data_IF_920726896508
#
_entry.id   IF_920726896508
#
_cell.length_a   1.000
_cell.length_b   1.000
_cell.length_c   1.000
_cell.angle_alpha   90.00
_cell.angle_beta   90.00
_cell.angle_gamma   90.00
#
_symmetry.space_group_name_H-M   'P 1'
#
loop_
_entity.id
_entity.type
_entity.pdbx_description
1 polymer ?
#
# COMPACT_ATOMS: atom_id res chain seq x y z
N UNK A 1 -77.14 5.67 -28.67
CA UNK A 1 -75.97 6.00 -27.56
C UNK A 1 -74.67 5.34 -28.30
N UNK A 2 -73.60 5.74 -28.23
CA UNK A 2 -72.16 4.98 -27.90
C UNK A 2 -71.36 6.03 -27.02
N UNK A 3 -70.90 5.33 -25.95
CA UNK A 3 -70.27 5.64 -24.88
C UNK A 3 -68.66 6.29 -25.24
N UNK A 4 -68.16 7.64 -25.17
CA UNK A 4 -67.28 7.80 -24.93
C UNK A 4 -66.56 7.62 -23.62
N UNK A 5 -65.37 6.92 -23.79
CA UNK A 5 -63.88 6.10 -22.82
C UNK A 5 -62.79 6.78 -23.09
N UNK A 6 -62.77 8.17 -21.98
CA UNK A 6 -61.54 8.78 -22.00
C UNK A 6 -61.13 7.92 -21.24
N UNK A 7 -59.52 7.76 -21.40
CA UNK A 7 -58.23 7.41 -20.98
C UNK A 7 -57.58 8.49 -20.70
N UNK A 8 -57.44 8.77 -19.16
CA UNK A 8 -56.51 9.15 -18.47
C UNK A 8 -55.66 8.33 -17.99
N UNK A 9 -54.37 8.89 -19.02
CA UNK A 9 -53.14 8.44 -18.69
C UNK A 9 -52.54 9.16 -17.43
N UNK A 10 -51.77 8.41 -16.38
CA UNK A 10 -51.64 8.89 -15.42
C UNK A 10 -49.40 8.48 -15.04
N UNK A 11 -49.56 9.74 -15.21
CA UNK A 11 -47.97 9.53 -15.29
C UNK A 11 -47.17 9.51 -14.18
N UNK A 12 -46.71 8.35 -13.85
CA UNK A 12 -46.43 8.16 -12.38
C UNK A 12 -45.01 9.20 -12.24
N UNK A 13 -45.03 10.21 -11.39
CA UNK A 13 -43.76 11.08 -11.42
C UNK A 13 -43.25 9.71 -10.07
N UNK A 14 -42.12 9.03 -10.64
CA UNK A 14 -40.91 8.42 -9.97
C UNK A 14 -40.18 9.40 -9.33
N UNK A 15 -40.84 9.72 -7.75
CA UNK A 15 -40.24 10.65 -6.77
C UNK A 15 -38.19 9.57 -6.44
N UNK A 16 -37.30 10.01 -7.02
CA UNK A 16 -36.05 9.26 -6.48
C UNK A 16 -36.16 10.01 -5.09
N UNK A 17 -36.66 9.01 -4.22
CA UNK A 17 -36.16 9.02 -2.69
C UNK A 17 -34.65 8.30 -2.52
N UNK A 18 -33.28 9.09 -3.09
CA UNK A 18 -32.30 8.36 -2.44
C UNK A 18 -32.42 7.80 -1.06
N UNK A 19 -32.33 6.43 -1.27
CA UNK A 19 -32.22 5.90 0.16
C UNK A 19 -30.87 6.16 0.94
N UNK A 20 -31.45 6.73 1.91
CA UNK A 20 -30.44 7.40 3.17
C UNK A 20 -30.00 6.08 3.43
N UNK A 21 -28.49 5.97 2.93
CA UNK A 21 -27.57 4.84 3.56
C UNK A 21 -28.08 5.29 5.00
N UNK A 22 -27.54 3.96 5.55
CA UNK A 22 -27.85 4.10 7.47
C UNK A 22 -26.99 4.87 8.16
N UNK A 23 -25.76 5.17 7.49
CA UNK A 23 -24.66 5.94 7.56
C UNK A 23 -24.37 7.54 6.97
N UNK A 24 -25.79 7.73 6.17
CA UNK A 24 -26.05 9.29 5.45
C UNK A 24 -25.02 9.95 4.55
N UNK A 25 -23.79 9.31 3.82
CA UNK A 25 -22.80 9.42 3.02
C UNK A 25 -23.11 9.08 1.61
N UNK A 26 -22.56 10.18 0.37
CA UNK A 26 -22.65 9.74 -1.07
C UNK A 26 -21.04 9.71 -1.51
N UNK A 27 -20.72 9.24 -2.41
CA UNK A 27 -19.83 9.16 -3.22
C UNK A 27 -19.80 10.73 -3.95
N UNK A 28 -18.93 11.34 -4.64
CA UNK A 28 -18.87 12.36 -5.83
C UNK A 28 -17.66 11.97 -6.12
N UNK A 29 -18.26 12.84 -7.76
CA UNK A 29 -16.64 13.13 -8.72
C UNK A 29 -17.10 14.42 -9.41
N UNK A 30 -15.76 15.06 -9.77
CA UNK A 30 -16.35 16.42 -10.30
C UNK A 30 -15.25 16.42 -11.62
N UNK A 31 -15.99 16.01 -12.55
CA UNK A 31 -15.37 16.03 -13.87
C UNK A 31 -14.86 16.96 -14.44
N UNK A 32 -14.94 18.44 -14.11
CA UNK A 32 -14.35 19.61 -14.10
C UNK A 32 -13.21 19.73 -13.57
N UNK A 33 -12.44 19.05 -12.35
CA UNK A 33 -11.41 19.15 -11.28
C UNK A 33 -10.52 18.15 -11.93
N UNK A 34 -9.77 17.87 -12.70
CA UNK A 34 -8.90 16.85 -12.77
C UNK A 34 -6.49 17.48 -12.83
N UNK A 35 -6.07 17.15 -12.74
CA UNK A 35 -4.99 16.69 -12.81
C UNK A 35 -3.81 15.91 -12.42
N UNK A 36 -2.58 16.00 -12.67
CA UNK A 36 -1.77 14.94 -12.26
C UNK A 36 -1.82 13.80 -12.88
N UNK A 37 -1.26 12.67 -12.89
CA UNK A 37 -1.06 11.77 -13.81
C UNK A 37 -0.97 10.47 -12.32
N UNK A 38 -1.82 9.61 -12.78
CA UNK A 38 -1.76 8.20 -11.56
C UNK A 38 -0.21 7.57 -11.55
N UNK A 39 0.10 7.58 -10.29
CA UNK A 39 1.44 7.37 -10.07
C UNK A 39 1.54 6.12 -8.96
N UNK A 40 0.19 5.12 -8.97
CA UNK A 40 0.38 3.78 -8.57
C UNK A 40 0.98 3.84 -6.93
N UNK A 41 0.41 4.90 -5.93
CA UNK A 41 0.97 5.06 -4.52
C UNK A 41 0.79 4.24 -3.72
N UNK A 42 -0.44 3.53 -3.96
CA UNK A 42 -0.74 1.69 -2.70
C UNK A 42 -0.49 0.60 -3.79
N UNK A 43 0.41 0.73 -4.71
CA UNK A 43 1.15 -0.39 -5.26
C UNK A 43 2.29 -1.26 -5.23
N UNK A 44 2.59 -0.97 -3.72
CA UNK A 44 3.72 -1.22 -2.96
C UNK A 44 3.34 -2.56 -2.20
N UNK A 45 4.67 -3.41 -1.88
CA UNK A 45 4.63 -4.53 -0.76
C UNK A 45 6.02 -5.26 -0.51
N UNK A 46 5.17 -5.48 0.93
CA UNK A 46 6.25 -5.90 1.77
C UNK A 46 6.76 -7.35 1.94
N UNK A 47 7.73 -7.74 1.25
CA UNK A 47 8.09 -9.11 1.02
C UNK A 47 6.81 -9.69 -0.04
N UNK A 48 6.93 -10.89 -0.12
CA UNK A 48 5.77 -12.31 -1.01
C UNK A 48 6.79 -12.59 -1.94
N UNK A 49 7.93 -11.56 -2.71
CA UNK A 49 8.84 -12.38 -3.95
C UNK A 49 9.55 -13.88 -3.51
N UNK A 50 8.90 -14.75 -4.37
CA UNK A 50 10.28 -15.59 -4.24
C UNK A 50 11.76 -15.41 -4.51
N UNK A 51 12.78 -16.37 -3.53
CA UNK A 51 13.67 -16.23 -3.30
C UNK A 51 14.54 -17.54 -3.02
N UNK A 52 15.01 -18.14 -3.70
CA UNK A 52 16.14 -19.25 -3.57
C UNK A 52 16.42 -19.65 -1.66
N UNK A 53 16.99 -18.57 -1.39
CA UNK A 53 17.86 -18.66 0.33
C UNK A 53 16.42 -18.81 1.01
N UNK A 54 15.45 -18.09 1.02
CA UNK A 54 14.06 -18.39 1.74
C UNK A 54 13.53 -19.82 1.72
N UNK A 55 14.04 -21.04 0.34
CA UNK A 55 13.31 -21.97 0.28
C UNK A 55 14.53 -23.58 0.40
N UNK A 56 15.41 -22.63 0.38
CA UNK A 56 16.49 -23.79 1.15
C UNK A 56 16.43 -24.73 2.08
N UNK A 57 16.21 -25.80 1.58
CA UNK A 57 17.56 -26.55 0.63
C UNK A 57 16.79 -26.76 -0.36
N UNK A 58 15.86 -26.11 -0.86
CA UNK A 58 14.94 -26.85 -2.01
C UNK A 58 15.30 -25.44 -3.59
N UNK A 59 14.29 -25.22 -4.04
CA UNK A 59 14.22 -24.12 -4.61
C UNK A 59 12.59 -23.24 -5.15
N UNK A 60 13.15 -22.01 -5.33
CA UNK A 60 11.98 -21.22 -5.07
C UNK A 60 11.73 -21.31 -6.28
N UNK A 61 10.40 -21.00 -6.95
CA UNK A 61 9.50 -20.64 -8.20
C UNK A 61 10.14 -20.46 -8.56
N UNK A 62 10.31 -20.62 -10.09
CA UNK A 62 10.79 -19.71 -11.30
C UNK A 62 10.35 -18.36 -11.37
N UNK A 63 11.19 -17.15 -11.76
CA UNK A 63 10.17 -15.78 -12.01
C UNK A 63 9.30 -16.08 -13.28
N UNK A 64 9.57 -17.05 -14.46
CA UNK A 64 8.10 -16.97 -14.89
C UNK A 64 6.75 -17.33 -14.47
N UNK A 65 6.83 -18.08 -13.23
CA UNK A 65 5.53 -18.40 -12.53
C UNK A 65 4.67 -17.60 -11.93
N UNK A 66 5.54 -16.66 -11.34
CA UNK A 66 5.03 -15.73 -10.68
C UNK A 66 4.85 -14.09 -11.29
N UNK A 67 6.11 -13.85 -11.79
CA UNK A 67 6.35 -12.34 -12.97
C UNK A 67 5.38 -11.85 -13.48
N UNK A 68 4.43 -12.56 -14.20
CA UNK A 68 2.87 -12.06 -14.78
C UNK A 68 2.18 -11.42 -13.83
N UNK A 69 2.15 -12.09 -12.98
CA UNK A 69 1.17 -11.70 -11.55
C UNK A 69 1.87 -10.12 -10.79
N UNK A 70 3.10 -10.10 -10.75
CA UNK A 70 3.77 -8.99 -10.44
C UNK A 70 3.95 -7.79 -10.92
N UNK A 71 3.56 -8.14 -12.57
CA UNK A 71 3.47 -7.20 -13.44
C UNK A 71 1.84 -6.38 -13.82
N UNK A 72 1.37 -7.71 -13.43
CA UNK A 72 -0.28 -7.22 -13.98
C UNK A 72 -0.69 -6.70 -12.67
N UNK A 73 -0.30 -6.90 -11.54
CA UNK A 73 -0.52 -5.64 -10.46
C UNK A 73 -0.09 -4.76 -10.63
N UNK A 74 0.76 -4.35 -11.39
CA UNK A 74 1.19 -3.23 -11.54
C UNK A 74 2.82 -2.73 -10.32
N UNK A 75 3.01 -4.00 -9.57
CA UNK A 75 3.96 -3.90 -8.16
C UNK A 75 4.91 -2.60 -8.46
N UNK A 76 5.17 -1.54 -7.85
CA UNK A 76 6.73 -0.24 -8.13
C UNK A 76 7.11 -0.12 -7.48
N UNK A 77 6.87 -0.88 -6.02
CA UNK A 77 7.65 -0.67 -4.46
C UNK A 77 7.56 -2.15 -4.13
N UNK A 78 8.47 -2.41 -3.65
CA UNK A 78 8.78 -3.91 -2.70
C UNK A 78 10.03 -3.30 -1.42
N UNK A 79 9.33 -4.33 -0.47
CA UNK A 79 10.48 -3.95 0.94
C UNK A 79 10.43 -5.31 1.38
N UNK A 80 11.56 -5.50 1.55
CA UNK A 80 12.40 -6.48 1.90
C UNK A 80 13.85 -6.63 2.66
N UNK A 81 14.31 -7.57 3.00
CA UNK A 81 16.05 -7.73 4.11
C UNK A 81 16.63 -9.30 4.32
N UNK A 82 15.53 -10.41 3.55
CA UNK A 82 15.73 -11.56 4.28
C UNK A 82 15.60 -12.34 5.69
N UNK A 83 14.61 -11.38 5.95
CA UNK A 83 14.61 -11.89 7.74
C UNK A 83 13.36 -13.50 7.22
N UNK A 84 13.57 -14.44 8.61
CA UNK A 84 12.48 -15.60 8.66
C UNK A 84 12.87 -16.53 7.45
N UNK A 85 14.33 -16.77 7.12
CA UNK A 85 14.73 -17.64 5.90
C UNK A 85 15.44 -18.73 6.84
N UNK A 86 15.76 -20.00 6.82
CA UNK A 86 16.28 -20.92 7.29
C UNK A 86 17.90 -20.69 7.86
N UNK A 87 18.25 -19.69 7.95
CA UNK A 87 19.74 -18.63 8.30
C UNK A 87 19.54 -17.86 9.00
N UNK A 88 20.47 -17.70 10.46
CA UNK A 88 20.58 -16.79 11.20
C UNK A 88 20.44 -15.11 10.45
N UNK A 89 20.65 -14.18 10.99
CA UNK A 89 21.31 -13.02 10.68
C UNK A 89 22.85 -12.93 11.41
N UNK A 90 23.41 -11.93 11.56
CA UNK A 90 24.42 -11.03 11.62
C UNK A 90 24.60 -11.25 12.79
N UNK A 91 23.79 -10.58 14.23
CA UNK A 91 23.92 -10.66 15.30
C UNK A 91 24.08 -12.15 15.64
N UNK A 92 23.50 -13.25 15.32
CA UNK A 92 23.57 -14.35 16.04
C UNK A 92 24.59 -15.40 15.39
N UNK A 93 25.09 -14.69 14.28
CA UNK A 93 26.53 -15.15 13.62
C UNK A 93 28.15 -14.95 14.37
N UNK A 94 27.17 -13.41 15.01
CA UNK A 94 28.48 -13.48 15.87
C UNK A 94 28.77 -13.97 17.21
N UNK A 95 27.70 -14.65 17.61
CA UNK A 95 27.60 -15.53 18.85
C UNK A 95 28.94 -17.38 18.30
N UNK A 96 28.85 -17.51 17.39
CA UNK A 96 29.03 -18.62 16.78
C UNK A 96 30.14 -18.36 15.62
N UNK A 97 30.95 -16.99 15.87
CA UNK A 97 32.07 -16.52 14.84
C UNK A 97 32.21 -16.43 13.46
N UNK A 98 30.82 -16.16 12.70
CA UNK A 98 31.04 -16.29 11.16
C UNK A 98 29.71 -15.28 10.93
N UNK A 99 30.03 -15.19 9.64
CA UNK A 99 28.39 -14.22 9.26
C UNK A 99 27.57 -15.00 7.99
N UNK A 100 27.92 -16.35 7.44
CA UNK A 100 27.41 -16.98 6.68
C UNK A 100 25.35 -17.30 6.89
N UNK A 101 24.95 -16.41 7.94
CA UNK A 101 24.21 -16.05 8.07
C UNK A 101 23.32 -15.10 7.26
N UNK A 102 24.19 -14.17 7.66
CA UNK A 102 24.29 -12.85 7.15
C UNK A 102 24.27 -12.98 5.28
N UNK A 103 25.11 -13.41 4.84
CA UNK A 103 25.32 -13.72 3.31
C UNK A 103 24.55 -14.63 2.76
N UNK A 104 23.41 -15.47 3.35
CA UNK A 104 22.33 -16.24 2.62
C UNK A 104 21.32 -14.81 3.02
N UNK A 105 21.06 -14.21 4.20
CA UNK A 105 20.20 -12.79 4.02
C UNK A 105 20.37 -11.99 2.73
N UNK A 106 21.38 -11.39 2.97
CA UNK A 106 21.70 -10.23 1.72
C UNK A 106 21.26 -11.61 0.53
N UNK A 107 21.93 -12.29 0.07
CA UNK A 107 21.54 -13.34 -1.27
C UNK A 107 19.93 -12.90 -1.98
N UNK A 108 19.67 -13.69 -0.50
CA UNK A 108 17.86 -13.51 -0.50
C UNK A 108 17.40 -11.98 -1.10
N UNK A 109 17.85 -11.31 -0.53
CA UNK A 109 17.57 -9.66 -0.44
C UNK A 109 17.89 -9.50 -1.57
N UNK A 110 18.99 -9.57 -2.23
CA UNK A 110 19.66 -9.47 -3.91
C UNK A 110 19.14 -9.92 -4.60
N UNK A 111 18.35 -11.16 -4.23
CA UNK A 111 17.74 -11.63 -5.00
C UNK A 111 16.20 -10.74 -5.73
N UNK A 112 15.54 -10.92 -4.71
CA UNK A 112 14.51 -9.84 -4.50
C UNK A 112 13.94 -8.63 -5.38
N UNK A 113 15.27 -7.87 -5.07
CA UNK A 113 16.17 -6.89 -5.56
C UNK A 113 16.07 -6.57 -6.94
N UNK A 114 16.93 -7.62 -7.60
CA UNK A 114 17.40 -7.91 -8.80
C UNK A 114 16.39 -8.60 -9.97
N UNK A 115 15.11 -9.18 -9.51
CA UNK A 115 13.92 -9.63 -9.52
C UNK A 115 12.73 -8.80 -9.93
N UNK A 116 12.72 -7.78 -9.12
CA UNK A 116 11.55 -6.78 -9.15
C UNK A 116 12.15 -6.17 -10.04
N UNK A 117 13.35 -5.42 -10.26
CA UNK A 117 13.63 -4.32 -11.09
C UNK A 117 14.03 -5.17 -12.74
N UNK A 118 14.28 -6.43 -12.20
CA UNK A 118 14.01 -7.11 -13.57
C UNK A 118 12.91 -6.74 -14.32
N UNK A 119 11.79 -7.19 -13.76
CA UNK A 119 10.52 -7.19 -14.17
C UNK A 119 9.59 -5.89 -14.22
N UNK A 120 10.67 -4.96 -13.39
CA UNK A 120 10.25 -3.41 -14.09
C UNK A 120 11.08 -2.33 -13.45
N UNK A 121 12.19 -2.15 -14.37
CA UNK A 121 13.34 -1.51 -14.00
C UNK A 121 12.99 0.05 -13.21
N UNK A 122 11.77 0.28 -13.44
CA UNK A 122 11.98 1.75 -12.14
C UNK A 122 11.09 1.69 -10.96
N UNK A 123 11.05 0.10 -10.45
CA UNK A 123 10.60 -0.33 -9.35
C UNK A 123 11.71 0.40 -8.28
N UNK A 124 11.06 0.72 -7.23
CA UNK A 124 11.65 1.32 -6.06
C UNK A 124 11.57 0.15 -4.68
N UNK A 125 12.84 -0.09 -4.15
CA UNK A 125 13.33 -1.33 -3.95
C UNK A 125 13.92 -0.35 -1.89
N UNK A 126 12.61 -1.06 -0.61
CA UNK A 126 13.16 -0.58 0.30
C UNK A 126 14.04 -1.61 1.21
N UNK A 127 15.00 -1.73 1.54
CA UNK A 127 15.83 -2.55 1.98
C UNK A 127 15.69 -2.36 3.81
N UNK A 128 14.94 -3.85 4.47
CA UNK A 128 15.10 -3.68 5.96
C UNK A 128 16.37 -4.17 6.31
N UNK A 129 16.94 -3.19 6.83
CA UNK A 129 18.78 -3.08 7.49
C UNK A 129 18.56 -4.38 8.94
N UNK A 130 17.76 -4.33 9.33
CA UNK A 130 17.07 -4.99 10.83
C UNK A 130 17.00 -6.42 10.41
N UNK A 131 16.42 -6.62 9.26
CA UNK A 131 16.29 -7.91 8.75
C UNK A 131 17.61 -9.02 8.43
N UNK A 132 18.63 -8.11 8.08
CA UNK A 132 20.00 -9.17 7.84
C UNK A 132 21.03 -8.94 9.01
N UNK A 133 21.00 -8.07 10.06
CA UNK A 133 20.89 -7.88 11.36
C UNK A 133 20.64 -9.06 12.37
N UNK A 134 19.87 -9.57 11.94
CA UNK A 134 18.77 -10.53 12.44
C UNK A 134 17.62 -10.50 13.96
N UNK A 135 17.22 -9.25 13.62
CA UNK A 135 16.18 -8.41 14.79
C UNK A 135 14.99 -8.86 14.08
N UNK A 136 14.47 -9.70 13.95
CA UNK A 136 13.18 -9.89 12.76
C UNK A 136 11.75 -10.52 13.70
N UNK A 137 12.06 -10.29 14.85
CA UNK A 137 11.00 -10.99 15.92
C UNK A 137 11.07 -12.80 16.05
N UNK A 138 12.13 -13.09 15.55
CA UNK A 138 12.62 -14.75 15.72
C UNK A 138 13.81 -14.75 16.43
N UNK A 139 14.39 -14.02 17.14
CA UNK A 139 16.21 -14.32 17.25
C UNK A 139 16.27 -14.35 18.98
N UNK A 140 16.80 -15.02 19.66
CA UNK A 140 17.40 -15.72 20.39
C UNK A 140 17.29 -14.49 21.75
N UNK A 141 17.38 -14.90 23.10
CA UNK A 141 17.03 -13.43 24.12
C UNK A 141 18.29 -12.98 23.97
N UNK A 142 19.72 -13.55 23.72
CA UNK A 142 20.81 -13.18 24.16
C UNK A 142 21.42 -12.61 22.44
N UNK A 143 20.70 -12.49 21.38
CA UNK A 143 20.86 -11.78 20.70
C UNK A 143 21.37 -10.33 21.05
N UNK A 144 22.70 -9.70 20.30
CA UNK A 144 23.10 -8.29 20.96
C UNK A 144 22.29 -7.61 19.71
N UNK A 145 22.21 -6.17 20.23
CA UNK A 145 21.31 -5.40 19.08
C UNK A 145 22.49 -3.71 19.19
N UNK A 146 22.36 -3.28 18.15
CA UNK A 146 22.89 -2.12 17.93
C UNK A 146 23.35 -1.35 19.04
N UNK A 147 24.90 -0.73 19.38
CA UNK A 147 24.91 -0.32 20.52
C UNK A 147 24.85 -0.84 21.59
N UNK A 148 24.62 -1.82 22.20
CA UNK A 148 24.91 -2.44 23.25
C UNK A 148 25.91 -2.04 24.27
N UNK A 149 25.68 -2.05 25.51
CA UNK A 149 26.83 -1.33 26.68
C UNK A 149 26.89 0.22 26.22
N UNK A 150 26.64 1.00 25.12
CA UNK A 150 27.09 2.24 24.64
C UNK A 150 28.27 1.79 23.38
N UNK A 151 28.20 0.85 22.64
CA UNK A 151 29.03 0.41 22.07
C UNK A 151 28.99 -0.21 20.53
N UNK A 152 28.90 0.68 19.71
CA UNK A 152 28.34 0.43 18.62
C UNK A 152 29.82 -0.11 17.59
N UNK A 153 30.76 -0.04 18.19
CA UNK A 153 31.90 -0.69 17.46
C UNK A 153 31.11 -1.81 16.12
N UNK A 154 30.64 -3.01 17.01
CA UNK A 154 30.35 -4.43 16.19
C UNK A 154 29.16 -3.75 15.36
N UNK A 155 28.21 -2.83 15.54
CA UNK A 155 27.46 -2.31 14.44
C UNK A 155 27.84 -1.74 13.53
N UNK A 156 29.60 -1.01 13.66
CA UNK A 156 30.02 -0.35 12.25
C UNK A 156 30.49 -1.60 11.42
N UNK A 157 30.97 -2.46 11.95
CA UNK A 157 31.17 -3.80 11.31
C UNK A 157 30.11 -4.23 10.83
N UNK A 158 29.24 -4.81 10.69
CA UNK A 158 28.40 -4.83 9.99
C UNK A 158 27.76 -3.93 8.68
N UNK A 159 27.66 -2.82 9.53
CA UNK A 159 27.15 -1.84 8.89
C UNK A 159 27.89 -1.36 7.23
N UNK A 160 29.24 -1.16 7.66
CA UNK A 160 30.32 -1.31 6.39
C UNK A 160 30.67 -2.94 5.47
N UNK A 161 29.99 -3.90 5.82
CA UNK A 161 29.92 -5.14 5.33
C UNK A 161 28.74 -5.07 4.64
N UNK A 162 27.90 -4.47 4.96
CA UNK A 162 26.79 -4.32 3.83
C UNK A 162 26.70 -2.83 2.91
N UNK A 163 27.23 -1.90 3.54
CA UNK A 163 27.77 -0.92 2.85
C UNK A 163 28.64 -1.03 1.07
N UNK A 164 30.00 -2.33 1.55
CA UNK A 164 30.83 -3.18 0.92
C UNK A 164 30.00 -3.93 -0.17
N UNK A 165 29.05 -4.75 0.46
CA UNK A 165 27.97 -6.04 -0.64
C UNK A 165 26.71 -4.96 -1.35
N UNK A 166 26.79 -3.84 -1.17
CA UNK A 166 25.34 -2.90 -2.05
C UNK A 166 26.05 -2.31 -2.89
N UNK A 167 27.38 -2.09 -2.75
CA UNK A 167 28.80 -1.42 -4.01
C UNK A 167 29.33 -2.35 -4.33
N UNK A 168 29.21 -3.64 -4.19
CA UNK A 168 30.48 -4.55 -4.97
C UNK A 168 28.95 -5.33 -5.91
N UNK A 169 28.07 -5.56 -5.77
CA UNK A 169 26.71 -5.87 -6.44
C UNK A 169 26.11 -5.03 -7.09
N UNK A 170 26.14 -3.76 -6.87
CA UNK A 170 25.57 -2.08 -7.68
C UNK A 170 23.90 -2.86 -7.45
N UNK A 171 23.91 -2.19 -6.44
CA UNK A 171 22.16 -2.54 -5.59
C UNK A 171 21.81 -0.85 -5.40
N UNK A 172 22.79 -0.21 -5.63
CA UNK A 172 22.00 1.36 -5.05
C UNK A 172 21.43 1.99 -5.92
N UNK A 173 21.23 1.52 -7.43
CA UNK A 173 20.13 2.28 -7.98
C UNK A 173 18.41 2.13 -7.71
N UNK A 174 17.85 3.21 -7.15
CA UNK A 174 16.79 2.86 -6.64
C UNK A 174 15.96 1.71 -5.56
N UNK A 175 17.18 2.22 -4.45
CA UNK A 175 17.16 1.53 -3.38
C UNK A 175 17.29 2.58 -2.42
N UNK A 176 16.02 2.07 -1.12
CA UNK A 176 15.95 3.31 0.01
C UNK A 176 16.58 2.15 1.04
N UNK A 177 17.26 2.67 1.90
CA UNK A 177 17.97 2.17 3.29
C UNK A 177 16.80 2.13 4.75
N UNK A 178 15.80 1.23 4.89
CA UNK A 178 15.13 1.36 5.95
C UNK A 178 16.09 1.10 7.09
N UNK A 179 16.32 2.37 7.59
CA UNK A 179 17.73 1.96 8.81
C UNK A 179 17.37 1.43 10.61
N UNK A 180 15.82 1.03 10.59
CA UNK A 180 15.34 -0.15 11.49
C UNK A 180 13.45 -0.05 11.01
N UNK A 181 13.61 -1.85 11.89
CA UNK A 181 11.87 -1.87 11.48
C UNK A 181 11.25 -1.87 13.22
N UNK A 182 10.18 -1.06 13.49
CA UNK A 182 9.53 -1.22 13.92
C UNK A 182 10.33 -1.56 15.78
N UNK A 183 11.18 -0.12 16.08
CA UNK A 183 11.45 0.41 17.34
C UNK A 183 11.13 0.53 18.63
N UNK A 184 10.01 1.15 18.13
CA UNK A 184 8.56 1.05 19.51
C UNK A 184 8.10 0.06 19.76
N UNK A 185 8.89 -1.35 19.49
CA UNK A 185 8.36 -2.40 19.84
C UNK A 185 9.24 -3.78 20.20
N UNK A 186 8.98 -4.27 21.42
CA UNK A 186 9.97 -4.95 22.30
C UNK A 186 10.58 -6.69 20.94
N UNK A 187 9.83 -7.08 19.78
CA UNK A 187 10.03 -7.54 19.28
C UNK A 187 11.01 -7.33 18.03
N UNK A 188 11.45 -6.51 17.56
CA UNK A 188 12.07 -5.44 16.87
C UNK A 188 13.31 -4.87 17.01
N UNK A 189 13.47 -4.22 18.63
CA UNK A 189 14.07 -3.32 19.21
C UNK A 189 13.79 -3.90 20.45
N UNK A 190 14.32 -4.98 21.49
CA UNK A 190 14.57 -4.98 22.43
C UNK A 190 15.77 -3.92 23.73
N UNK A 191 16.38 -2.59 23.76
CA UNK A 191 16.21 -1.74 24.22
C UNK A 191 16.22 -0.60 24.08
N UNK A 192 16.14 0.46 25.18
CA UNK A 192 16.25 1.82 25.11
C UNK A 192 15.89 2.24 23.92
N UNK A 193 14.89 3.66 23.79
CA UNK A 193 15.06 4.60 22.66
C UNK A 193 16.09 4.93 22.34
N UNK A 194 17.03 5.43 23.80
CA UNK A 194 17.97 6.26 23.98
C UNK A 194 18.92 5.58 22.97
N UNK A 195 18.84 4.27 23.09
CA UNK A 195 20.33 3.18 22.71
C UNK A 195 19.72 3.43 21.00
N UNK A 196 18.18 3.18 20.75
CA UNK A 196 18.33 3.17 19.49
C UNK A 196 18.35 4.50 18.92
N UNK A 197 18.53 5.86 19.02
CA UNK A 197 18.42 6.67 18.73
C UNK A 197 19.82 7.00 18.42
N UNK A 198 20.64 6.53 19.25
CA UNK A 198 22.32 6.36 19.29
C UNK A 198 22.88 5.48 17.97
N UNK A 199 22.21 4.26 18.01
CA UNK A 199 22.30 3.19 16.92
C UNK A 199 22.02 4.21 15.72
N UNK A 200 20.65 4.87 15.37
CA UNK A 200 20.24 5.70 14.31
C UNK A 200 21.54 6.40 14.21
N UNK A 201 21.55 7.71 14.81
CA UNK A 201 22.68 8.50 14.34
C UNK A 201 23.94 8.40 14.07
N UNK A 202 24.59 7.04 14.33
CA UNK A 202 25.78 6.32 13.84
C UNK A 202 25.50 5.31 12.30
N UNK A 203 24.21 4.75 12.45
CA UNK A 203 23.96 4.34 10.98
C UNK A 203 23.60 5.59 9.73
N UNK A 204 23.41 6.44 10.21
CA UNK A 204 22.65 8.07 9.25
C UNK A 204 24.55 8.26 8.83
N UNK A 205 25.27 8.86 10.05
CA UNK A 205 26.21 9.13 9.47
C UNK A 205 27.32 8.33 8.78
N UNK A 206 27.31 6.66 9.06
CA UNK A 206 28.06 6.11 7.80
C UNK A 206 27.16 5.73 6.10
N UNK A 207 25.71 5.93 6.42
CA UNK A 207 25.54 5.76 4.80
C UNK A 207 25.37 7.32 4.22
N UNK A 208 25.36 8.34 4.84
CA UNK A 208 25.65 9.30 4.81
C UNK A 208 27.17 9.61 4.14
N UNK A 209 28.18 9.33 4.99
CA UNK A 209 29.38 9.35 4.11
C UNK A 209 29.64 8.40 3.16
N UNK A 210 28.84 6.98 3.02
CA UNK A 210 29.16 5.91 2.06
C UNK A 210 28.52 6.84 0.60
N UNK A 211 27.01 7.21 1.05
CA UNK A 211 26.05 7.55 -0.21
C UNK A 211 25.61 8.72 -0.78
N UNK A 212 26.11 9.71 0.52
CA UNK A 212 25.89 10.93 -0.18
C UNK A 212 23.96 11.19 0.75
N UNK A 213 23.58 11.23 -0.67
CA UNK A 213 21.97 11.78 -1.00
C UNK A 213 21.57 10.50 -2.26
N UNK A 214 22.53 9.73 -2.98
CA UNK A 214 22.13 8.88 -3.53
C UNK A 214 21.54 8.01 -3.69
N UNK A 215 21.41 7.36 -2.72
CA UNK A 215 20.44 6.62 -1.71
C UNK A 215 19.47 7.32 -0.31
N UNK A 216 18.10 6.80 -0.71
CA UNK A 216 17.22 7.27 0.57
C UNK A 216 17.42 6.72 1.56
N UNK A 217 17.21 7.75 2.88
CA UNK A 217 17.39 7.36 4.31
C UNK A 217 15.81 7.05 4.54
N UNK A 218 15.00 6.25 5.13
CA UNK A 218 14.08 5.88 5.68
C UNK A 218 13.95 5.88 7.14
N UNK A 219 12.90 6.76 7.78
CA UNK A 219 13.06 6.53 9.51
C UNK A 219 11.75 7.29 9.72
N UNK A 220 10.93 6.44 10.96
CA UNK A 220 11.50 5.80 11.71
C UNK A 220 10.91 4.11 11.61
N UNK A 221 9.88 4.03 10.70
CA UNK A 221 9.23 2.82 10.49
C UNK A 221 8.85 2.45 11.95
N UNK A 222 8.00 3.35 12.90
CA UNK A 222 7.91 2.51 13.52
C UNK A 222 6.08 1.71 13.56
N UNK A 223 5.68 0.99 14.40
CA UNK A 223 4.88 0.22 14.24
C UNK A 223 3.46 0.83 14.98
N UNK A 224 3.54 2.24 15.27
CA UNK A 224 2.69 3.11 15.63
C UNK A 224 2.27 4.46 15.13
N UNK A 225 1.65 4.92 14.78
CA UNK A 225 1.16 5.80 13.34
C UNK A 225 1.93 7.36 14.21
N UNK A 226 2.48 8.00 13.49
CA UNK A 226 2.90 9.65 14.28
C UNK A 226 1.57 10.37 15.23
N UNK A 227 1.88 11.06 15.48
CA UNK A 227 0.81 11.75 16.23
C UNK A 227 1.53 12.87 17.56
N UNK A 228 1.14 14.13 17.66
CA UNK A 228 1.75 15.44 18.26
C UNK A 228 1.79 14.73 20.18
N UNK A 229 0.73 13.52 20.66
CA UNK A 229 0.59 12.90 21.68
C UNK A 229 1.25 11.69 21.51
N UNK A 230 1.96 10.87 20.99
CA UNK A 230 2.96 10.22 20.86
C UNK A 230 3.84 10.58 21.39
N UNK A 231 4.42 9.86 22.40
CA UNK A 231 6.00 10.17 23.48
C UNK A 231 6.86 9.65 22.58
N UNK A 232 6.77 8.41 21.59
CA UNK A 232 7.96 7.91 21.26
C UNK A 232 8.44 8.82 19.83
N UNK A 233 7.34 9.63 19.09
CA UNK A 233 7.45 10.40 18.10
C UNK A 233 7.45 11.65 18.36
N UNK A 234 7.27 12.26 19.60
CA UNK A 234 8.18 13.04 20.06
C UNK A 234 9.23 13.52 20.58
N UNK A 235 9.70 12.53 21.37
CA UNK A 235 11.08 11.87 21.68
C UNK A 235 12.42 11.91 20.10
N UNK A 236 11.81 11.55 19.02
CA UNK A 236 12.49 10.85 17.76
C UNK A 236 12.63 12.42 17.14
N UNK A 237 11.27 12.65 17.08
CA UNK A 237 11.34 13.96 16.30
C UNK A 237 12.50 15.68 16.89
N UNK A 238 11.93 15.57 18.39
CA UNK A 238 13.34 16.35 19.56
C UNK A 238 14.54 15.96 18.91
N UNK A 239 14.96 15.06 19.38
CA UNK A 239 16.44 14.13 18.85
C UNK A 239 16.59 14.60 17.53
N UNK A 240 16.38 14.67 16.48
CA UNK A 240 16.78 14.57 14.88
C UNK A 240 16.53 15.98 14.87
N UNK A 241 15.33 16.68 14.96
CA UNK A 241 15.67 18.47 15.07
C UNK A 241 16.89 18.78 15.89
N UNK A 242 16.94 18.46 16.70
CA UNK A 242 18.47 18.87 17.35
C UNK A 242 19.68 18.56 17.42
N UNK A 243 19.84 17.48 15.99
CA UNK A 243 21.10 17.30 15.74
C UNK A 243 21.17 17.29 13.96
N UNK A 244 20.23 17.28 13.23
CA UNK A 244 20.02 17.60 12.20
C UNK A 244 19.98 16.00 11.30
N UNK A 245 20.57 15.11 11.96
CA UNK A 245 20.15 13.76 10.89
C UNK A 245 18.56 13.37 10.67
N UNK A 246 18.26 13.75 9.65
CA UNK A 246 16.95 14.34 9.29
C UNK A 246 16.90 13.05 8.00
N UNK A 247 15.78 11.92 8.10
CA UNK A 247 15.52 11.20 7.33
C UNK A 247 14.86 11.22 5.52
N UNK A 248 15.67 11.10 4.57
CA UNK A 248 14.77 11.32 3.37
C UNK A 248 13.68 11.33 3.26
N UNK A 249 13.08 10.32 3.81
CA UNK A 249 11.64 9.71 4.11
C UNK A 249 11.02 9.35 5.20
N UNK A 250 9.70 9.73 5.45
CA UNK A 250 9.31 9.82 6.79
C UNK A 250 8.61 7.94 6.49
N UNK A 251 9.01 7.47 7.92
CA UNK A 251 7.72 6.64 7.83
C UNK A 251 7.08 5.62 8.75
N UNK A 252 6.25 5.29 8.95
CA UNK A 252 5.52 4.64 9.83
C UNK A 252 4.41 3.33 9.35
N UNK A 253 3.86 2.37 10.12
CA UNK A 253 3.00 1.36 10.26
C UNK A 253 1.79 2.25 10.40
N UNK A 254 0.79 1.31 9.25
CA UNK A 254 -0.89 1.42 9.85
C UNK A 254 -1.57 -0.14 9.44
N UNK A 255 -1.32 -0.48 10.73
CA UNK A 255 -1.54 -1.68 11.06
C UNK A 255 -2.95 -2.09 12.33
N UNK A 256 -3.43 -1.20 12.16
CA UNK A 256 -5.28 -1.48 13.32
C UNK A 256 -6.04 -1.97 12.21
N UNK A 257 -6.60 -3.32 12.58
CA UNK A 257 -7.46 -4.01 11.87
C UNK A 257 -8.68 -3.49 11.65
N UNK A 258 -9.64 -4.03 11.04
CA UNK A 258 -11.05 -3.69 11.06
C UNK A 258 -12.11 -3.05 11.79
N UNK A 259 -11.80 -3.42 13.29
CA UNK A 259 -12.14 -3.38 14.54
C UNK A 259 -11.87 -1.45 14.89
N UNK A 260 -11.13 -0.51 14.40
CA UNK A 260 -10.52 0.38 14.37
C UNK A 260 -12.35 1.47 14.37
N UNK A 261 -12.49 1.96 15.48
CA UNK A 261 -13.33 2.79 15.43
C UNK A 261 -13.54 3.98 14.58
N UNK A 262 -14.83 4.45 13.98
CA UNK A 262 -15.32 5.80 13.04
C UNK A 262 -13.94 4.88 11.76
N UNK A 263 -13.77 4.04 11.29
CA UNK A 263 -12.90 3.64 10.18
C UNK A 263 -11.77 4.08 10.74
N UNK A 264 -11.31 4.42 11.75
CA UNK A 264 -9.84 4.80 12.17
C UNK A 264 -8.93 3.99 11.34
N UNK A 265 -7.50 4.24 11.31
CA UNK A 265 -6.55 3.49 10.28
C UNK A 265 -6.38 4.24 9.19
N UNK A 266 -7.39 5.31 9.08
CA UNK A 266 -6.96 6.44 7.64
C UNK A 266 -5.64 6.84 7.40
N UNK A 267 -5.31 6.61 6.09
CA UNK A 267 -3.74 7.52 5.88
C UNK A 267 -3.62 9.20 6.16
N UNK A 268 -5.02 9.62 5.64
CA UNK A 268 -5.28 11.47 5.72
C UNK A 268 -5.18 11.56 7.05
N UNK A 269 -5.53 10.87 8.35
CA UNK A 269 -4.97 11.50 9.68
C UNK A 269 -4.19 10.90 9.99
N UNK A 270 -3.17 10.32 9.62
CA UNK A 270 -1.84 9.85 9.95
C UNK A 270 -0.92 10.24 9.17
N UNK A 271 -1.27 11.52 7.91
CA UNK A 271 -0.41 12.25 7.47
C UNK A 271 -0.66 13.59 8.38
N UNK A 272 -1.57 13.81 8.55
CA UNK A 272 -1.84 14.86 9.23
C UNK A 272 -1.61 14.84 10.73
N UNK A 273 -1.40 13.53 11.70
CA UNK A 273 -0.36 13.79 12.61
C UNK A 273 1.14 13.53 12.74
N UNK A 274 1.18 12.89 11.69
CA UNK A 274 2.90 13.84 11.08
C UNK A 274 3.05 14.78 10.55
N UNK A 275 1.93 15.61 10.03
CA UNK A 275 2.64 17.16 9.68
C UNK A 275 2.33 17.99 11.38
N UNK A 276 1.41 17.31 11.92
CA UNK A 276 1.44 18.06 13.74
C UNK A 276 2.62 17.86 14.37
N UNK A 277 3.12 16.94 14.32
CA UNK A 277 4.36 16.54 15.41
C UNK A 277 5.74 16.87 15.14
N UNK A 278 5.69 17.11 13.47
CA UNK A 278 6.70 17.33 12.73
C UNK A 278 6.99 19.49 12.89
N UNK A 279 5.57 19.67 12.54
CA UNK A 279 5.74 21.54 13.08
C UNK A 279 6.15 21.32 14.40
N UNK A 280 5.68 20.24 15.22
CA UNK A 280 5.98 20.95 16.91
C UNK A 280 7.52 21.21 16.82
N UNK A 281 8.55 20.44 16.48
CA UNK A 281 9.75 20.53 16.33
C UNK A 281 10.72 20.87 15.23
N UNK A 282 9.88 21.94 14.16
CA UNK A 282 10.48 22.87 13.11
C UNK A 282 10.80 21.71 11.96
N UNK A 283 10.49 20.83 11.89
CA UNK A 283 10.93 19.22 10.99
C UNK A 283 10.46 19.81 9.52
N UNK A 284 11.52 19.60 8.17
CA UNK A 284 10.94 19.70 7.27
C UNK A 284 9.76 18.59 6.91
N UNK A 285 8.66 18.98 5.79
CA UNK A 285 7.67 18.06 4.95
C UNK A 285 8.96 17.10 4.53
N UNK A 286 8.79 16.00 4.17
CA UNK A 286 9.24 14.99 2.96
C UNK A 286 8.29 13.84 2.54
N UNK A 287 8.72 13.17 1.82
CA UNK A 287 8.10 12.45 1.31
C UNK A 287 7.57 11.15 2.85
N UNK A 288 6.50 10.40 2.15
CA UNK A 288 6.19 9.87 4.02
C UNK A 288 5.29 8.30 2.85
N UNK A 289 6.20 7.38 3.65
CA UNK A 289 5.48 5.66 3.34
C UNK A 289 5.06 5.76 4.83
N UNK A 290 3.85 4.58 4.39
CA UNK A 290 3.23 3.51 5.23
C UNK A 290 3.76 2.30 4.69
N UNK A 291 4.96 1.88 5.02
CA UNK A 291 5.50 1.02 4.74
C UNK A 291 5.50 -0.16 4.80
N UNK A 292 4.26 -0.29 5.96
CA UNK A 292 3.25 -1.42 6.13
C UNK A 292 1.59 -1.19 6.18
N UNK A 293 0.85 -1.69 5.71
CA UNK A 293 -0.40 -1.26 5.75
C UNK A 293 -1.34 -2.43 6.10
N UNK A 294 -2.43 -2.20 6.32
CA UNK A 294 -3.64 -3.36 6.19
C UNK A 294 -3.08 -4.61 7.01
N UNK A 295 -3.60 -4.55 8.23
CA UNK A 295 -3.82 -5.73 8.97
C UNK A 295 -4.62 -6.85 8.86
N UNK A 296 -4.24 -7.96 8.93
CA UNK A 296 -4.76 -9.34 8.33
C UNK A 296 -6.19 -9.23 7.84
N UNK A 297 -7.27 -8.76 9.03
CA UNK A 297 -8.97 -8.53 8.51
C UNK A 297 -9.36 -7.49 7.78
N UNK A 298 -7.92 -6.47 6.67
CA UNK A 298 -8.33 -5.81 6.33
C UNK A 298 -7.81 -6.12 4.82
N UNK A 299 -7.21 -6.93 4.64
CA UNK A 299 -6.73 -7.42 3.34
C UNK A 299 -7.84 -8.35 2.75
N UNK A 300 -8.80 -7.15 2.09
CA UNK A 300 -9.61 -7.56 1.21
C UNK A 300 -10.37 -6.11 -0.05
N UNK A 301 -10.81 -6.71 -1.16
CA UNK A 301 -10.86 -5.94 -1.98
C UNK A 301 -11.55 -4.63 -1.68
N UNK A 302 -12.58 -4.46 -0.76
CA UNK A 302 -13.22 -2.94 -0.70
C UNK A 302 -12.13 -2.54 0.20
N UNK A 303 -11.46 -2.67 1.23
CA UNK A 303 -10.26 -1.74 1.84
C UNK A 303 -9.28 -1.62 0.63
N UNK A 304 -8.65 -2.55 -0.01
CA UNK A 304 -7.69 -2.40 -0.61
C UNK A 304 -7.68 -1.51 -1.66
N UNK A 305 -9.34 -0.90 -2.08
CA UNK A 305 -9.16 -0.06 -2.58
C UNK A 305 -9.94 0.98 -2.11
N UNK A 306 -10.03 1.38 -0.82
CA UNK A 306 -9.98 2.37 0.11
C UNK A 306 -8.85 3.11 0.44
N UNK A 307 -7.83 2.07 0.95
CA UNK A 307 -6.40 2.46 1.08
C UNK A 307 -6.00 3.33 -0.40
N UNK A 308 -6.12 2.52 -1.56
CA UNK A 308 -5.72 3.22 -2.31
C UNK A 308 -6.12 4.64 -2.67
N UNK A 309 -7.60 5.24 -2.70
CA UNK A 309 -7.57 6.28 -2.55
C UNK A 309 -7.29 7.43 -0.76
N UNK A 310 -6.95 6.74 -0.29
CA UNK A 310 -6.21 7.42 0.82
C UNK A 310 -4.88 7.85 0.17
N UNK A 311 -4.66 7.09 -0.21
CA UNK A 311 -2.98 6.95 -0.63
C UNK A 311 -2.83 7.98 -1.38
N UNK A 312 -3.68 7.92 -2.88
CA UNK A 312 -3.32 9.03 -3.68
C UNK A 312 -3.60 10.45 -3.47
N UNK A 313 -4.52 10.53 -2.42
CA UNK A 313 -5.46 11.71 -2.12
C UNK A 313 -4.14 12.38 -1.06
N UNK A 314 -3.51 11.49 -0.39
CA UNK A 314 -2.44 12.10 0.77
C UNK A 314 -1.15 12.20 -0.21
N UNK A 315 -0.90 11.98 -1.18
CA UNK A 315 0.83 11.42 -1.82
C UNK A 315 1.36 10.38 -1.11
N UNK A 316 1.13 9.77 0.24
CA UNK A 316 1.75 8.78 0.65
C UNK A 316 1.57 7.25 0.36
N UNK A 317 2.98 6.85 0.17
CA UNK A 317 3.37 5.34 -0.81
C UNK A 317 3.13 4.68 0.07
N UNK A 318 2.18 3.86 0.24
CA UNK A 318 1.54 2.74 0.31
C UNK A 318 2.39 1.04 0.22
N UNK A 319 2.83 0.24 0.84
CA UNK A 319 3.57 -1.13 1.25
C UNK A 319 2.06 -1.79 1.49
N UNK A 320 2.19 -2.63 0.91
CA UNK A 320 0.82 -3.70 2.11
C UNK A 320 1.47 -4.46 3.04
N UNK A 321 1.26 -4.84 3.99
CA UNK A 321 1.95 -5.46 4.84
C UNK A 321 1.96 -7.64 4.07
N UNK A 322 2.80 -7.91 4.74
CA UNK A 322 2.66 -9.36 4.39
C UNK A 322 2.56 -9.97 5.81
N UNK A 323 2.25 -10.77 6.65
CA UNK A 323 1.43 -11.74 7.83
C UNK A 323 2.09 -12.88 7.79
N UNK A 324 2.40 -13.30 6.70
CA UNK A 324 3.57 -14.52 6.34
C UNK A 324 4.62 -15.07 7.22
N UNK A 325 4.94 -16.22 7.16
CA UNK A 325 6.43 -16.26 8.13
C UNK A 325 7.24 -17.73 7.47
N UNK A 326 8.21 -17.72 7.20
CA UNK A 326 9.33 -18.44 6.60
C UNK A 326 8.67 -18.32 5.36
N UNK A 327 8.67 -19.12 4.64
CA UNK A 327 8.46 -19.65 2.66
C UNK A 327 7.02 -18.63 2.78
N UNK A 328 6.65 -18.34 3.92
CA UNK A 328 5.11 -17.59 3.58
C UNK A 328 5.12 -16.64 3.82
N UNK A 329 6.23 -15.72 4.18
CA UNK A 329 6.55 -14.29 4.47
C UNK A 329 7.36 -14.14 2.44
N UNK A 330 7.91 -15.45 2.09
CA UNK A 330 8.58 -15.02 0.56
C UNK A 330 7.60 -15.49 -0.71
N UNK A 331 6.15 -15.46 -0.50
CA UNK A 331 5.35 -15.71 -1.49
C UNK A 331 4.09 -15.22 -1.92
N UNK A 332 3.72 -15.22 -2.47
CA UNK A 332 2.09 -15.01 -2.88
C UNK A 332 1.81 -13.26 -2.70
N UNK A 333 3.08 -12.75 -3.11
CA UNK A 333 3.03 -11.33 -3.27
C UNK A 333 2.11 -10.58 -2.10
N UNK A 334 2.30 -10.87 -0.93
CA UNK A 334 1.75 -10.33 0.37
C UNK A 334 0.15 -10.64 0.22
N UNK A 335 -0.39 -11.45 0.10
CA UNK A 335 -1.53 -11.88 0.03
C UNK A 335 -2.14 -11.30 -1.34
N UNK A 336 -1.59 -11.19 -2.13
CA UNK A 336 -2.21 -11.10 -3.88
C UNK A 336 -2.42 -12.50 -4.21
N UNK A 337 -1.95 -13.38 -3.89
CA UNK A 337 -1.88 -14.68 -4.42
C UNK A 337 -2.19 -15.63 -3.05
N UNK A 338 -2.91 -16.75 -3.73
CA UNK A 338 -3.27 -17.63 -2.97
C UNK A 338 -1.97 -19.01 -3.63
N UNK A 339 -1.73 -19.99 -2.64
CA UNK A 339 -1.13 -20.77 -3.26
C UNK A 339 -2.27 -22.08 -4.43
N UNK A 340 -2.10 -22.47 -4.89
CA UNK A 340 -2.71 -23.54 -6.10
C UNK A 340 -2.30 -24.63 -5.71
N UNK A 341 -2.30 -25.24 -4.51
CA UNK A 341 -2.25 -26.26 -3.66
C UNK A 341 -1.71 -26.48 -2.49
N UNK A 342 -1.43 -27.16 -1.83
CA UNK A 342 -0.89 -27.51 -0.35
C UNK A 342 0.53 -27.19 -0.66
N UNK A 343 1.30 -27.01 -1.96
CA UNK A 343 2.67 -26.64 -2.54
C UNK A 343 2.58 -25.23 -3.54
N UNK A 344 3.59 -24.89 -2.41
CA UNK A 344 3.61 -23.24 -2.37
C UNK A 344 4.65 -22.50 -3.86
N UNK A 345 5.10 -23.78 -4.36
CA UNK A 345 6.40 -23.50 -5.54
C UNK A 345 5.37 -23.42 -6.89
N UNK A 346 4.14 -24.14 -7.64
CA UNK A 346 4.43 -24.58 -8.87
C UNK A 346 2.94 -23.67 -9.63
N UNK A 347 2.36 -23.03 -8.57
CA UNK A 347 0.59 -22.11 -9.31
C UNK A 347 0.46 -21.13 -7.68
N UNK A 348 0.14 -20.29 -8.43
CA UNK A 348 -0.53 -19.19 -7.76
C UNK A 348 -1.84 -19.27 -8.53
N UNK A 349 -3.20 -18.91 -8.00
CA UNK A 349 -4.04 -18.46 -8.18
C UNK A 349 -4.25 -16.35 -7.89
N UNK A 350 -5.15 -16.05 -8.30
CA UNK A 350 -5.37 -14.37 -8.08
C UNK A 350 -6.61 -14.14 -6.76
N UNK A 351 -5.98 -13.66 -6.10
CA UNK A 351 -7.02 -13.21 -4.83
C UNK A 351 -7.76 -11.79 -5.44
N UNK A 352 -9.15 -11.63 -4.43
CA UNK A 352 -9.96 -10.34 -5.35
C UNK A 352 -8.82 -8.95 -5.29
N UNK A 353 -7.79 -9.10 -4.52
CA UNK A 353 -7.26 -7.66 -4.02
C UNK A 353 -6.39 -7.45 -5.02
N UNK A 354 -5.88 -8.68 -5.78
CA UNK A 354 -4.86 -9.13 -7.22
C UNK A 354 -5.84 -8.00 -8.15
N UNK A 355 -6.58 -8.07 -8.43
CA UNK A 355 -7.62 -7.78 -9.50
C UNK A 355 -7.94 -6.17 -8.93
N UNK A 356 -7.93 -5.75 -7.60
CA UNK A 356 -7.98 -4.15 -7.41
C UNK A 356 -6.77 -3.99 -7.90
N UNK A 357 -5.62 -4.22 -7.57
CA UNK A 357 -4.48 -3.32 -7.75
C UNK A 357 -4.18 -3.79 -9.57
N UNK A 358 -4.46 -4.38 -10.19
CA UNK A 358 -4.81 -4.74 -11.38
C UNK A 358 -5.76 -3.60 -12.08
N UNK A 359 -6.54 -3.43 -11.91
CA UNK A 359 -7.58 -2.11 -12.72
C UNK A 359 -7.03 -0.89 -12.32
N UNK A 360 -6.83 -0.77 -11.09
CA UNK A 360 -5.77 0.32 -10.46
C UNK A 360 -4.51 1.19 -11.43
N UNK A 361 -3.44 -0.02 -11.92
CA UNK A 361 -2.22 0.16 -12.22
C UNK A 361 -2.62 -0.06 -13.88
N UNK A 362 -3.39 -1.04 -14.26
CA UNK A 362 -3.53 -1.20 -15.95
C UNK A 362 -5.05 -0.74 -16.44
N UNK A 363 -6.14 -0.15 -15.72
CA UNK A 363 -6.92 0.65 -16.16
C UNK A 363 -7.38 1.62 -16.62
N UNK A 364 -6.87 2.41 -15.48
CA UNK A 364 -6.95 4.05 -14.59
C UNK A 364 -5.60 4.78 -14.91
N UNK A 365 -6.00 5.35 -16.42
CA UNK A 365 -5.22 5.43 -17.23
C UNK A 365 -5.43 7.51 -17.17
N UNK A 366 -4.54 7.96 -17.65
CA UNK A 366 -4.97 10.05 -17.74
C UNK A 366 -4.78 10.59 -17.05
N UNK A 367 -5.35 11.28 -16.45
CA UNK A 367 -5.59 12.20 -15.47
C UNK A 367 -6.57 11.96 -14.51
N UNK A 368 -5.47 12.31 -12.78
CA UNK A 368 -6.40 12.15 -11.67
C UNK A 368 -7.97 13.44 -11.58
N UNK A 369 -8.91 12.56 -11.09
CA UNK A 369 -10.21 13.69 -10.83
C UNK A 369 -10.37 13.46 -9.88
N UNK A 370 -11.02 14.83 -9.15
CA UNK A 370 -11.19 15.37 -8.11
C UNK A 370 -12.54 14.42 -7.43
N UNK A 371 -12.25 13.42 -6.77
CA UNK A 371 -13.48 12.37 -6.18
C UNK A 371 -13.26 11.85 -4.50
N UNK A 372 -14.58 11.40 -3.72
CA UNK A 372 -14.35 10.99 -2.14
C UNK A 372 -15.58 10.90 -1.65
N UNK A 373 -16.15 10.60 -1.03
CA UNK A 373 -17.02 11.03 0.18
C UNK A 373 -17.49 11.55 0.72
N UNK A 374 -18.89 11.82 1.29
CA UNK A 374 -19.47 12.74 1.88
C UNK A 374 -20.03 11.93 3.34
N UNK A 375 -19.46 12.80 4.65
CA UNK A 375 -20.08 12.49 5.77
C UNK A 375 -19.32 11.17 6.76
N UNK A 376 -19.01 9.97 5.41
CA UNK A 376 -18.38 9.34 5.90
C UNK A 376 -17.37 8.78 5.26
N UNK A 377 -16.33 8.40 6.41
CA UNK A 377 -14.58 8.43 5.56
C UNK A 377 -14.52 7.01 5.70
N UNK A 378 -15.86 5.86 5.44
CA UNK A 378 -15.42 4.71 5.28
C UNK A 378 -15.72 3.95 4.12
N UNK A 379 -16.03 5.17 3.27
CA UNK A 379 -16.12 4.93 1.75
C UNK A 379 -15.24 6.25 1.03
N UNK A 380 -14.86 5.37 -0.37
CA UNK A 380 -14.30 6.21 -0.72
C UNK A 380 -13.93 5.96 -2.28
N UNK A 381 -13.24 6.79 -2.96
CA UNK A 381 -13.10 6.57 -4.77
C UNK A 381 -11.79 7.41 -5.34
N UNK A 382 -11.16 6.61 -5.87
CA UNK A 382 -10.24 6.74 -6.79
C UNK A 382 -10.58 6.81 -8.14
N UNK A 383 -10.31 7.99 -8.88
CA UNK A 383 -10.68 8.65 -10.07
C UNK A 383 -10.05 8.68 -11.45
N UNK A 384 -9.58 8.17 -12.21
CA UNK A 384 -9.17 9.36 -14.01
C UNK A 384 -10.33 9.36 -14.84
N UNK A 385 -9.75 9.90 -15.80
CA UNK A 385 -10.31 10.74 -16.75
C UNK A 385 -9.53 10.01 -18.00
N UNK A 386 -9.46 9.50 -19.27
CA UNK A 386 -9.23 9.72 -20.11
C UNK A 386 -9.87 10.24 -21.54
N UNK A 387 -9.28 11.55 -21.41
CA UNK A 387 -10.43 12.48 -22.04
C UNK A 387 -10.43 12.55 -23.13
N UNK A 388 -9.08 12.36 -24.12
CA UNK A 388 -8.99 11.58 -25.34
C UNK A 388 -9.49 10.63 -25.63
N UNK A 389 -9.61 9.20 -24.99
CA UNK A 389 -10.46 8.02 -24.95
C UNK A 389 -12.01 8.07 -25.30
N UNK A 390 -12.38 9.23 -24.16
CA UNK A 390 -13.78 9.28 -23.40
C UNK A 390 -14.46 8.10 -22.84
N UNK A 391 -13.07 8.02 -21.77
CA UNK A 391 -13.52 6.47 -20.58
C UNK A 391 -13.24 7.49 -19.57
N UNK A 392 -14.20 7.71 -18.09
CA UNK A 392 -13.91 8.13 -16.84
C UNK A 392 -13.89 6.34 -16.08
N UNK A 393 -12.71 6.06 -15.06
CA UNK A 393 -12.72 5.28 -14.62
C UNK A 393 -13.22 5.41 -12.93
N UNK A 394 -13.68 4.87 -12.24
CA UNK A 394 -14.18 4.92 -11.05
C UNK A 394 -13.71 3.37 -10.46
N UNK A 395 -12.58 3.60 -9.18
CA UNK A 395 -12.56 2.42 -8.37
C UNK A 395 -13.10 3.33 -7.09
N UNK A 396 -14.40 1.82 -6.26
CA UNK A 396 -14.90 2.26 -5.48
C UNK A 396 -14.54 1.45 -3.97
N UNK A 397 -14.12 1.69 -3.28
CA UNK A 397 -13.84 0.97 -1.85
C UNK A 397 -14.84 1.10 -0.43
N UNK A 398 -15.00 0.37 0.60
CA UNK A 398 -15.29 0.53 1.85
C UNK A 398 -14.31 -0.05 2.52
N UNK A 399 -14.05 0.58 3.82
CA UNK A 399 -13.63 -0.05 5.17
C UNK A 399 -14.66 -0.61 6.13
N UNK A 400 -14.86 -1.53 6.09
CA UNK A 400 -15.38 -2.11 6.92
C UNK A 400 -17.40 -2.19 7.18
N UNK A 401 -17.96 -1.51 6.43
CA UNK A 401 -18.82 -1.18 6.09
C UNK A 401 -19.72 -1.74 4.41
N UNK A 402 -21.14 -1.79 4.69
CA UNK A 402 -21.85 -2.46 3.14
C UNK A 402 -22.83 -1.62 3.83
N UNK A 403 -23.78 -1.92 2.44
CA UNK A 403 -25.19 -0.81 1.84
C UNK A 403 -25.07 0.39 1.02
N UNK A 404 -26.10 1.15 1.27
CA UNK A 404 -25.76 1.91 -0.36
C UNK A 404 -24.94 3.19 -0.08
N UNK A 405 -23.89 3.03 -1.48
CA UNK A 405 -22.74 4.17 -1.64
C UNK A 405 -23.56 4.76 -2.98
N UNK A 406 -24.88 5.68 -3.19
CA UNK A 406 -24.61 6.50 -4.22
C UNK A 406 -23.71 7.24 -4.66
N UNK A 407 -23.24 7.32 -6.38
CA UNK A 407 -22.16 7.93 -6.27
C UNK A 407 -22.68 8.90 -7.64
N UNK A 408 -22.73 9.98 -7.34
CA UNK A 408 -22.82 11.51 -7.72
C UNK A 408 -21.81 11.90 -8.17
N UNK A 409 -21.55 11.76 -10.29
CA UNK A 409 -20.82 12.50 -10.92
C UNK A 409 -21.23 13.95 -11.50
N UNK A 410 -20.94 15.08 -10.93
CA UNK A 410 -20.67 15.78 -11.53
C UNK A 410 -20.04 16.85 -12.48
N UNK A 411 -20.61 18.07 -13.45
CA UNK A 411 -20.01 18.63 -14.72
C UNK A 411 -19.94 17.61 -15.65
N UNK A 412 -20.34 17.19 -16.07
CA UNK A 412 -20.60 15.86 -16.81
C UNK A 412 -20.31 16.58 -18.71
N UNK A 413 -20.45 17.91 -19.03
CA UNK A 413 -19.95 17.89 -19.50
C UNK A 413 -18.59 18.80 -20.03
N UNK A 414 -17.49 18.21 -19.13
CA UNK A 414 -16.19 19.06 -18.87
C UNK A 414 -15.33 17.93 -19.72
N UNK A 415 -15.89 16.54 -19.74
CA UNK A 415 -15.37 15.73 -20.20
C UNK A 415 -15.59 15.47 -21.93
N UNK A 416 -14.67 15.98 -23.02
CA UNK A 416 -15.13 16.08 -24.12
C UNK A 416 -16.12 15.07 -24.91
N UNK A 417 -16.06 13.59 -24.55
CA UNK A 417 -16.66 13.03 -25.17
C UNK A 417 -18.31 12.85 -24.65
N UNK A 418 -18.59 13.51 -23.35
CA UNK A 418 -19.75 13.36 -23.21
C UNK A 418 -20.43 15.05 -23.26
N UNK A 419 -20.02 15.91 -23.83
CA UNK A 419 -20.77 16.92 -24.44
C UNK A 419 -21.91 16.73 -25.15
N UNK A 420 -23.31 17.61 -24.41
CA UNK A 420 -24.48 17.66 -25.09
C UNK A 420 -25.05 15.62 -25.25
N UNK A 421 -24.79 15.24 -24.41
CA UNK A 421 -24.96 13.74 -23.86
C UNK A 421 -26.06 13.88 -22.84
N UNK A 422 -27.39 13.27 -23.41
CA UNK A 422 -28.30 12.89 -22.11
C UNK A 422 -28.46 12.10 -21.31
N UNK A 423 -27.65 10.65 -21.66
CA UNK A 423 -27.47 9.94 -21.29
C UNK A 423 -26.16 9.37 -21.66
N UNK A 424 -24.99 8.53 -20.66
CA UNK A 424 -24.07 8.02 -20.53
C UNK A 424 -24.40 5.96 -20.16
N UNK A 425 -23.59 5.40 -21.12
CA UNK A 425 -23.53 4.38 -20.79
C UNK A 425 -22.43 3.68 -19.35
N UNK A 426 -22.82 3.51 -18.49
CA UNK A 426 -22.37 2.94 -17.30
C UNK A 426 -21.87 1.50 -16.77
N UNK A 427 -20.56 0.81 -17.36
CA UNK A 427 -20.52 -0.51 -17.04
C UNK A 427 -20.15 -0.83 -15.59
N UNK A 428 -20.38 -1.60 -14.63
CA UNK A 428 -20.06 -1.55 -13.30
C UNK A 428 -19.67 -2.87 -13.01
N UNK A 429 -18.55 -3.33 -12.88
CA UNK A 429 -17.94 -4.84 -11.86
C UNK A 429 -17.55 -4.68 -10.71
N UNK A 430 -18.32 -5.95 -10.16
CA UNK A 430 -17.89 -6.21 -8.59
C UNK A 430 -16.85 -7.27 -8.50
N UNK A 431 -15.71 -6.66 -8.07
CA UNK A 431 -14.36 -7.47 -7.06
C UNK A 431 -14.63 -8.18 -6.20
N UNK A 432 -15.52 -9.72 -6.10
CA UNK A 432 -15.57 -10.55 -4.94
C UNK A 432 -14.25 -10.84 -3.93
N UNK A 433 -14.24 -11.09 -2.69
CA UNK A 433 -13.47 -11.24 -2.08
C UNK A 433 -13.18 -12.87 -1.91
N UNK A 434 -14.37 -13.51 -1.70
CA UNK A 434 -14.58 -14.67 -2.16
C UNK A 434 -13.69 -15.46 -0.59
N UNK A 435 -13.82 -14.80 0.37
CA UNK A 435 -13.48 -15.24 1.82
C UNK A 435 -11.86 -15.38 1.44
N UNK A 436 -11.05 -14.75 0.81
CA UNK A 436 -9.87 -14.94 0.66
C UNK A 436 -9.43 -15.64 -0.49
N UNK A 437 -10.36 -16.45 -0.66
CA UNK A 437 -10.55 -17.63 -2.37
C UNK A 437 -9.89 -17.21 -3.70
N UNK A 438 -9.77 -17.96 -4.48
CA UNK A 438 -9.40 -17.99 -5.96
C UNK A 438 -10.51 -17.03 -6.51
N UNK A 439 -10.33 -15.61 -7.62
CA UNK A 439 -11.07 -14.89 -8.02
C UNK A 439 -10.57 -14.90 -9.27
N UNK A 440 -11.12 -15.45 -10.81
CA UNK A 440 -10.64 -15.83 -12.04
C UNK A 440 -10.83 -14.72 -12.36
N UNK A 441 -11.48 -13.85 -12.66
CA UNK A 441 -12.13 -12.45 -13.23
C UNK A 441 -13.07 -11.64 -12.26
N UNK A 442 -13.00 -9.96 -12.06
CA UNK A 442 -14.03 -9.34 -11.64
C UNK A 442 -15.54 -9.69 -12.66
N UNK A 443 -16.46 -9.50 -11.66
CA UNK A 443 -18.41 -10.22 -11.90
C UNK A 443 -18.81 -9.22 -12.62
N UNK A 444 -19.46 -9.05 -13.16
CA UNK A 444 -20.50 -7.74 -13.84
C UNK A 444 -21.63 -7.24 -13.04
N UNK A 445 -21.68 -6.63 -12.65
CA UNK A 445 -22.70 -5.92 -11.23
C UNK A 445 -23.83 -5.47 -12.38
N UNK A 446 -23.19 -4.67 -13.07
CA UNK A 446 -24.61 -3.86 -13.94
C UNK A 446 -23.48 -3.30 -15.74
N UNK A 447 -24.52 -3.45 -16.47
CA UNK A 447 -24.21 -2.92 -18.00
C UNK A 447 -25.44 -1.81 -18.20
N UNK A 448 -25.36 -0.19 -17.97
CA UNK A 448 -26.61 0.27 -17.99
C UNK A 448 -26.61 1.66 -18.83
N UNK A 449 -27.64 2.63 -19.01
CA UNK A 449 -27.52 3.59 -19.73
C UNK A 449 -27.99 4.45 -18.27
N UNK A 450 -27.06 5.40 -18.22
CA UNK A 450 -27.59 6.44 -16.88
C UNK A 450 -28.23 7.68 -17.68
N UNK A 451 -29.09 7.61 -16.95
CA UNK A 451 -29.50 9.61 -17.91
C UNK A 451 -28.59 10.60 -17.36
N UNK A 452 -28.67 11.70 -18.15
CA UNK A 452 -27.94 12.74 -17.44
C UNK A 452 -29.17 14.07 -17.26
N UNK A 453 -28.92 14.19 -15.98
CA UNK A 453 -30.02 15.51 -15.67
C UNK A 453 -28.78 16.97 -15.00
N UNK A 454 -29.43 17.81 -15.14
CA UNK A 454 -28.53 19.29 -14.92
C UNK A 454 -27.20 19.19 -14.56
N UNK A 455 -26.89 18.68 -15.79
CA UNK A 455 -25.27 17.82 -15.86
C UNK A 455 -24.77 17.34 -15.02
N UNK A 456 -25.31 16.11 -14.35
CA UNK A 456 -24.82 15.09 -13.28
C UNK A 456 -25.66 14.15 -14.12
N UNK A 457 -25.01 12.64 -13.32
CA UNK A 457 -25.46 11.72 -13.54
C UNK A 457 -25.66 11.04 -11.87
N UNK A 458 -25.93 10.09 -11.35
CA UNK A 458 -26.30 9.32 -10.54
C UNK A 458 -26.33 8.09 -10.93
N UNK A 459 -25.46 7.08 -9.72
CA UNK A 459 -25.17 5.70 -10.07
C UNK A 459 -25.38 5.20 -8.52
N UNK A 460 -26.49 4.37 -8.63
CA UNK A 460 -26.39 3.85 -7.21
C UNK A 460 -26.13 2.65 -7.24
N UNK A 461 -25.18 1.90 -6.49
CA UNK A 461 -24.43 1.23 -5.82
C UNK A 461 -24.69 0.90 -4.62
N UNK A 462 -24.91 -0.78 -4.34
CA UNK A 462 -24.94 -1.42 -2.85
C UNK A 462 -23.86 -1.73 -3.03
N UNK A 463 -23.13 -1.73 -1.57
CA UNK A 463 -21.15 -2.00 -1.76
C UNK A 463 -21.82 -2.92 -0.78
N UNK A 464 -20.77 -4.48 -0.78
CA UNK A 464 -20.43 -5.16 0.14
C UNK A 464 -19.59 -5.21 0.92
N UNK A 465 -19.27 -5.69 2.23
CA UNK A 465 -18.16 -5.24 2.62
C UNK A 465 -17.09 -5.46 2.55
N UNK A 466 -16.42 -6.56 1.83
CA UNK A 466 -15.63 -6.72 1.52
C UNK A 466 -14.97 -6.77 -0.16
N UNK A 467 -15.91 -6.72 -1.06
CA UNK A 467 -16.04 -6.65 -2.39
C UNK A 467 -15.94 -4.67 -2.86
N UNK A 468 -14.70 -4.72 -3.80
CA UNK A 468 -14.93 -3.05 -4.25
C UNK A 468 -15.69 -3.21 -5.78
N UNK A 469 -15.65 -2.03 -6.16
CA UNK A 469 -16.35 -2.05 -7.17
C UNK A 469 -15.35 -0.97 -8.70
N UNK A 470 -15.57 -1.23 -9.90
CA UNK A 470 -15.28 -0.95 -10.50
C UNK A 470 -16.47 -0.42 -11.27
N UNK A 471 -16.17 1.24 -11.95
CA UNK A 471 -17.37 1.78 -12.71
C UNK A 471 -16.85 2.69 -13.98
N UNK A 472 -17.03 1.89 -14.72
CA UNK A 472 -16.23 2.76 -16.17
C UNK A 472 -17.60 3.36 -16.84
N UNK A 473 -17.64 4.74 -17.15
CA UNK A 473 -18.25 5.58 -17.80
C UNK A 473 -18.10 5.43 -19.05
N UNK A 474 -18.87 5.72 -20.53
CA UNK A 474 -18.48 6.21 -21.85
C UNK A 474 -19.91 6.95 -22.00
N UNK A 475 -19.16 7.72 -23.71
CA UNK A 475 -20.53 8.03 -24.44
C UNK A 475 -21.53 6.98 -24.14
N UNK A 476 -22.78 6.84 -24.69
CA UNK A 476 -23.84 6.05 -24.94
C UNK A 476 -23.73 6.39 -26.80
#
# INVERSE_FOLDING_TARGET
>A
MPFLSSSVALAALIAFASAESNLGGQGYVDLSVYGGTPDAKGAGILYGIPNDPAYSPGTAPARSTWGPYFQGAGISWVRAGGAQIPFKGYASDLLEGGTEGYDKRFASFKQNFQDARALNPNNQFVLLVHDLWGADGGQGSNTPFPCDDGDCAQYGVYLDKLIADLKENDLLGGLHIDIWNEPDISGFWARSQDQYLQAYDYAYSKYRAAFGTAVALVAPSTSSQPDANNDWWKNFTSHISANGNIPDWWSAHQLNGASSANCGNDPVNTQAGLNDVLSQHGLPARPFQLNEYAYIDEQSPAYTAWFISRFERTGITGLRADWGSKVGLHNDLAKLLGPGGNDMTDNFYKLGDWHVLNYYTQQQHGVITKAGATVSTCYDLYVTQERDVGSTHILAGSRGQSGAYPITVSNVDSMPAYQGKTSLRAVINEIPYNNGGRVDCPVLYSNTTVAVSDNKIVINLEQNTNSSYTIDLFAA
#
